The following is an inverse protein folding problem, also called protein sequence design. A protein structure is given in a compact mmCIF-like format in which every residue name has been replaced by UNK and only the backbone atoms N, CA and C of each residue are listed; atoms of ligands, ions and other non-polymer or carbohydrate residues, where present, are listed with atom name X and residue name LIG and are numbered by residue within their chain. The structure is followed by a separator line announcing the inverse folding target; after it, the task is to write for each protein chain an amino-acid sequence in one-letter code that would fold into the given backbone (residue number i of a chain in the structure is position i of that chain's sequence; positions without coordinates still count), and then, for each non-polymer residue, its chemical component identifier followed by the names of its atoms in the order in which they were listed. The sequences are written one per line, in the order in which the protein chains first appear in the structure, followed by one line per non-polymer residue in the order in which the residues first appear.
data_IF_274296137323
#
_entry.id   IF_274296137323
#
_cell.length_a   1.000
_cell.length_b   1.000
_cell.length_c   1.000
_cell.angle_alpha   90.00
_cell.angle_beta   90.00
_cell.angle_gamma   90.00
#
_symmetry.space_group_name_H-M   'P 1'
#
loop_
_entity.id
_entity.type
_entity.pdbx_description
1 polymer ?
#
# COMPACT_ATOMS: atom_id res chain seq x y z
N UNK A 1 30.32 -10.17 -3.32
CA UNK A 1 29.94 -9.40 -2.39
C UNK A 1 29.07 -10.49 -1.11
N UNK A 2 28.86 -9.98 -0.01
CA UNK A 2 28.05 -10.80 1.40
C UNK A 2 27.35 -10.16 1.72
N UNK A 3 25.84 -10.71 1.52
CA UNK A 3 24.57 -10.19 1.90
C UNK A 3 23.62 -11.07 2.84
N UNK A 4 23.27 -9.94 4.03
CA UNK A 4 22.57 -10.12 4.83
C UNK A 4 21.27 -10.54 4.41
N UNK A 5 20.43 -11.51 5.00
CA UNK A 5 18.89 -11.58 4.45
C UNK A 5 18.06 -11.88 6.08
N UNK A 6 17.46 -10.38 5.74
CA UNK A 6 16.79 -10.52 7.45
C UNK A 6 15.03 -10.84 7.31
N UNK A 7 14.84 -10.50 6.38
CA UNK A 7 13.38 -11.89 5.97
C UNK A 7 13.40 -12.72 5.06
N UNK A 8 12.44 -13.92 5.11
CA UNK A 8 12.26 -15.03 4.72
C UNK A 8 11.36 -14.33 3.27
N UNK A 9 12.10 -14.36 2.28
CA UNK A 9 11.57 -14.15 0.89
C UNK A 9 11.71 -15.22 -0.42
N UNK A 10 11.01 -14.49 -1.59
CA UNK A 10 11.10 -16.10 -2.81
C UNK A 10 12.53 -16.04 -3.06
N UNK A 11 12.66 -17.75 -3.10
CA UNK A 11 14.20 -18.25 -3.28
C UNK A 11 14.91 -17.88 -4.14
N UNK A 12 14.28 -17.57 -5.26
CA UNK A 12 15.03 -17.11 -6.41
C UNK A 12 15.44 -15.90 -6.15
N UNK A 13 15.82 -15.26 -5.27
CA UNK A 13 16.60 -14.40 -4.62
C UNK A 13 17.90 -14.59 -4.28
N UNK A 14 17.59 -15.57 -3.63
CA UNK A 14 19.42 -16.19 -2.85
C UNK A 14 19.28 -17.28 -4.56
N UNK A 15 19.40 -17.63 -5.49
CA UNK A 15 19.38 -18.65 -6.31
C UNK A 15 20.01 -17.57 -7.43
N UNK A 16 19.60 -16.15 -7.65
CA UNK A 16 19.81 -15.39 -8.37
C UNK A 16 21.37 -14.65 -8.13
N UNK A 17 21.05 -13.94 -6.70
CA UNK A 17 22.57 -13.83 -5.93
C UNK A 17 23.58 -14.95 -6.07
N UNK A 18 23.17 -15.83 -5.69
CA UNK A 18 24.14 -16.85 -5.94
C UNK A 18 25.25 -16.99 -7.06
N UNK A 19 23.95 -16.82 -8.19
CA UNK A 19 24.51 -17.00 -9.78
C UNK A 19 25.98 -15.95 -10.29
N UNK A 20 24.97 -15.04 -9.29
CA UNK A 20 25.89 -13.38 -9.60
C UNK A 20 27.37 -13.98 -8.49
N UNK A 21 27.48 -14.96 -8.27
CA UNK A 21 28.87 -14.96 -6.91
C UNK A 21 28.87 -14.70 -5.98
N UNK A 22 27.69 -14.25 -5.03
CA UNK A 22 27.56 -13.37 -3.84
C UNK A 22 27.29 -14.42 -3.30
N UNK A 23 28.26 -14.00 -1.79
CA UNK A 23 28.10 -14.96 -0.37
C UNK A 23 26.77 -14.53 0.45
N UNK A 24 25.41 -15.48 0.22
CA UNK A 24 24.43 -15.40 0.87
C UNK A 24 24.16 -15.68 2.47
N UNK A 25 23.75 -15.10 3.46
CA UNK A 25 23.50 -15.31 4.80
C UNK A 25 22.06 -15.20 5.08
N UNK A 26 21.55 -15.70 5.45
CA UNK A 26 20.17 -15.84 6.28
C UNK A 26 19.82 -15.38 7.68
N UNK A 27 19.58 -14.57 8.37
CA UNK A 27 19.26 -14.38 9.60
C UNK A 27 18.05 -13.65 9.71
N UNK A 28 16.73 -14.53 10.29
CA UNK A 28 15.74 -14.65 10.17
C UNK A 28 15.16 -14.53 11.15
N UNK A 29 15.68 -14.63 12.82
CA UNK A 29 15.55 -14.54 14.31
C UNK A 29 15.83 -13.23 14.95
N UNK A 30 17.70 -13.38 14.75
CA UNK A 30 18.17 -12.59 15.36
C UNK A 30 17.49 -10.89 16.05
N UNK A 31 17.53 -10.68 16.94
CA UNK A 31 16.74 -8.90 17.06
C UNK A 31 17.70 -8.24 16.53
N UNK A 32 17.27 -6.58 16.58
CA UNK A 32 17.96 -5.64 15.63
C UNK A 32 19.57 -5.84 16.31
N UNK A 33 19.26 -5.65 17.66
CA UNK A 33 20.49 -5.19 18.49
C UNK A 33 21.78 -6.41 18.25
N UNK A 34 21.75 -7.88 18.17
CA UNK A 34 22.17 -8.24 17.80
C UNK A 34 22.67 -8.48 16.34
N UNK A 35 22.27 -7.97 15.28
CA UNK A 35 22.05 -7.93 13.58
C UNK A 35 23.73 -6.36 13.67
N UNK A 36 23.07 -5.84 14.40
CA UNK A 36 23.94 -4.55 14.68
C UNK A 36 25.26 -4.46 15.28
N UNK A 37 25.33 -5.77 16.19
CA UNK A 37 26.95 -6.42 15.90
C UNK A 37 27.59 -7.11 14.93
N UNK A 38 27.03 -7.63 13.70
CA UNK A 38 27.47 -8.10 12.65
C UNK A 38 27.49 -7.31 11.20
N UNK A 39 26.78 -6.23 11.72
CA UNK A 39 26.19 -5.94 10.09
C UNK A 39 27.44 -5.29 9.22
N UNK A 40 28.83 -4.57 9.70
CA UNK A 40 29.99 -4.26 9.67
C UNK A 40 30.67 -5.25 8.14
N UNK A 41 30.41 -6.55 8.69
CA UNK A 41 30.96 -7.74 8.05
C UNK A 41 30.05 -7.44 6.64
N UNK A 42 28.61 -7.00 6.01
CA UNK A 42 28.16 -7.58 4.83
C UNK A 42 28.02 -6.07 4.19
N UNK A 43 28.71 -6.53 2.59
CA UNK A 43 28.49 -5.39 1.64
C UNK A 43 26.82 -4.76 1.30
N UNK A 44 25.63 -6.32 1.32
CA UNK A 44 24.60 -5.47 0.88
C UNK A 44 23.40 -6.05 2.01
N UNK A 45 22.36 -5.76 2.31
CA UNK A 45 21.24 -6.07 2.90
C UNK A 45 19.96 -6.51 2.34
N UNK A 46 19.30 -7.23 2.72
CA UNK A 46 18.17 -7.68 2.32
C UNK A 46 16.87 -7.15 3.11
N UNK A 47 16.03 -6.62 3.22
CA UNK A 47 14.85 -6.64 4.40
C UNK A 47 13.31 -6.41 3.72
N UNK A 48 12.37 -6.58 4.31
CA UNK A 48 11.35 -6.22 4.07
C UNK A 48 10.47 -5.17 5.37
N UNK A 49 10.10 -5.48 6.16
CA UNK A 49 9.88 -5.21 7.46
C UNK A 49 10.11 -5.61 8.76
N UNK A 50 11.09 -5.73 8.95
CA UNK A 50 11.43 -6.37 10.12
C UNK A 50 11.63 -5.69 11.61
N UNK A 51 12.17 -4.66 11.57
CA UNK A 51 12.65 -3.64 12.24
C UNK A 51 12.94 -2.14 11.04
N UNK A 52 13.07 -1.64 12.13
CA UNK A 52 13.85 0.02 11.43
C UNK A 52 15.23 0.01 11.22
N UNK A 53 15.76 0.64 10.05
CA UNK A 53 17.16 0.86 9.50
C UNK A 53 17.29 2.56 9.90
N UNK A 54 17.83 2.76 11.36
CA UNK A 54 17.69 4.15 11.84
C UNK A 54 19.07 4.41 11.25
N UNK A 55 19.84 5.74 12.10
CA UNK A 55 21.25 6.11 11.58
C UNK A 55 22.46 5.40 12.35
N UNK A 56 21.68 4.64 13.79
CA UNK A 56 22.16 3.78 15.11
C UNK A 56 22.58 2.46 13.70
N UNK A 57 21.54 2.08 13.42
CA UNK A 57 21.84 0.73 12.73
C UNK A 57 23.05 1.14 11.44
N UNK A 58 22.83 2.17 10.45
CA UNK A 58 24.08 2.41 9.72
C UNK A 58 25.45 3.14 10.33
N UNK A 59 25.05 3.61 11.20
CA UNK A 59 26.40 4.17 11.82
C UNK A 59 27.40 2.65 12.18
N UNK A 60 26.76 1.49 12.60
CA UNK A 60 27.66 0.37 12.36
C UNK A 60 27.39 -0.52 10.73
N UNK A 61 26.76 -0.09 9.71
CA UNK A 61 27.07 -1.00 8.97
C UNK A 61 28.03 -0.23 7.40
N UNK A 62 29.64 0.09 8.43
CA UNK A 62 30.64 0.39 7.34
C UNK A 62 30.60 0.26 6.22
N UNK A 63 30.61 -1.06 6.18
CA UNK A 63 30.71 -1.80 4.64
C UNK A 63 29.84 -2.18 3.71
N UNK A 64 28.17 -1.43 4.50
CA UNK A 64 26.96 -1.49 3.33
C UNK A 64 27.38 -0.43 2.22
N UNK A 65 26.80 -1.23 1.01
CA UNK A 65 26.82 -0.53 -0.25
C UNK A 65 25.78 -0.56 -0.78
N UNK A 66 24.54 -1.42 -0.49
CA UNK A 66 23.41 -1.57 -0.60
C UNK A 66 22.00 -2.48 0.39
N UNK A 67 21.02 -1.65 0.46
CA UNK A 67 19.68 -2.09 0.82
C UNK A 67 18.73 -2.52 -0.23
N UNK A 68 18.18 -3.32 -0.43
CA UNK A 68 17.29 -4.19 -0.96
C UNK A 68 16.09 -4.32 -0.25
N UNK A 69 14.89 -3.46 -0.76
CA UNK A 69 13.68 -3.61 0.24
C UNK A 69 12.77 -4.54 -0.70
N UNK A 70 12.42 -5.11 -0.60
CA UNK A 70 10.92 -6.09 -1.06
C UNK A 70 9.57 -5.52 -0.42
N UNK A 71 9.67 -4.66 -0.88
CA UNK A 71 8.73 -4.30 -1.47
C UNK A 71 8.50 -2.57 -2.02
N UNK A 72 7.25 -1.71 -1.58
CA UNK A 72 7.10 -0.74 -2.74
C UNK A 72 7.58 0.70 -1.88
N UNK A 73 7.17 0.68 -0.61
CA UNK A 73 7.65 1.62 0.45
C UNK A 73 9.54 1.46 0.69
N UNK A 74 9.61 2.57 1.67
CA UNK A 74 11.43 2.68 2.20
C UNK A 74 11.14 3.13 3.63
N UNK A 75 10.18 3.46 4.15
CA UNK A 75 9.57 4.07 5.50
C UNK A 75 10.17 3.87 6.44
N UNK A 76 10.64 2.31 6.47
CA UNK A 76 11.22 1.96 7.51
C UNK A 76 12.85 1.67 7.63
N UNK A 77 13.20 2.63 6.33
CA UNK A 77 14.77 3.61 6.48
C UNK A 77 15.20 4.76 6.49
N UNK A 78 16.06 5.28 7.26
CA UNK A 78 16.13 6.52 7.20
C UNK A 78 17.02 6.85 5.86
N UNK A 79 16.44 7.17 4.88
CA UNK A 79 16.84 7.62 3.66
C UNK A 79 17.85 8.35 3.51
N UNK A 80 17.65 9.63 4.04
CA UNK A 80 18.34 10.32 3.87
C UNK A 80 20.03 10.37 4.75
N UNK A 81 19.83 9.38 6.05
CA UNK A 81 20.71 9.14 6.11
C UNK A 81 21.66 8.09 5.33
N UNK A 82 21.47 7.13 4.96
CA UNK A 82 21.66 6.35 3.93
C UNK A 82 22.28 6.91 2.54
N UNK A 83 21.90 7.69 2.30
CA UNK A 83 22.10 8.28 0.84
C UNK A 83 23.13 9.05 1.02
N UNK A 84 23.23 9.69 2.34
CA UNK A 84 24.84 10.68 2.82
C UNK A 84 26.07 9.68 3.27
N UNK A 85 25.65 8.41 3.36
CA UNK A 85 26.49 7.05 3.63
C UNK A 85 26.62 6.60 2.08
N UNK A 86 26.24 7.06 1.03
CA UNK A 86 26.36 6.26 -0.31
C UNK A 86 25.85 4.81 -0.41
N UNK A 87 24.76 4.72 0.22
CA UNK A 87 24.56 3.57 0.21
C UNK A 87 23.04 3.56 -1.09
N UNK A 88 23.46 2.64 -1.75
CA UNK A 88 21.99 2.30 -2.69
C UNK A 88 20.98 1.44 -2.18
N UNK A 89 19.75 2.50 -2.16
CA UNK A 89 18.32 2.01 -1.65
C UNK A 89 17.74 1.48 -2.83
N UNK A 90 17.25 0.29 -3.23
CA UNK A 90 16.58 -0.66 -4.14
C UNK A 90 14.90 -0.89 -3.75
N UNK A 91 13.98 -0.33 -3.92
CA UNK A 91 12.84 -0.69 -3.49
C UNK A 91 11.92 -0.96 -4.48
N UNK A 92 11.30 -2.57 -4.71
CA UNK A 92 10.35 -3.06 -5.84
C UNK A 92 9.03 -2.44 -6.09
N UNK A 93 8.87 -1.01 -6.05
CA UNK A 93 7.02 -1.07 -6.30
C UNK A 93 6.34 -1.32 -7.89
N UNK A 94 7.16 -1.97 -8.53
CA UNK A 94 7.38 -2.41 -9.75
C UNK A 94 6.46 -4.00 -9.57
N UNK A 95 7.05 -4.57 -8.44
CA UNK A 95 6.86 -5.79 -8.41
C UNK A 95 5.37 -6.48 -8.00
N UNK A 96 4.98 -5.75 -7.19
CA UNK A 96 3.42 -5.92 -6.41
C UNK A 96 1.77 -4.71 -7.24
N UNK A 97 2.63 -3.74 -7.52
CA UNK A 97 1.46 -2.95 -8.54
C UNK A 97 0.10 -3.97 -9.40
N UNK A 98 0.72 -4.78 -9.69
CA UNK A 98 -0.65 -5.00 -10.20
C UNK A 98 -1.37 -5.90 -9.35
N UNK A 99 -0.92 -6.38 -8.50
CA UNK A 99 -1.49 -6.85 -7.00
C UNK A 99 -2.38 -6.40 -6.24
N UNK A 100 -1.85 -5.19 -6.48
CA UNK A 100 -2.60 -3.72 -5.15
C UNK A 100 -3.78 -3.21 -6.79
N UNK A 101 -3.39 -3.25 -7.54
CA UNK A 101 -4.81 -2.71 -8.46
C UNK A 101 -5.87 -3.89 -8.92
N UNK A 102 -5.50 -4.91 -8.34
CA UNK A 102 -6.83 -6.38 -8.26
C UNK A 102 -7.19 -6.20 -7.16
N UNK A 103 -6.83 -5.93 -5.92
CA UNK A 103 -7.02 -5.55 -4.73
C UNK A 103 -7.81 -4.64 -4.64
N UNK A 104 -7.65 -3.62 -5.18
CA UNK A 104 -8.74 -2.17 -4.96
C UNK A 104 -9.81 -2.48 -5.94
N UNK A 105 -9.70 -3.13 -7.11
CA UNK A 105 -10.91 -3.72 -7.73
C UNK A 105 -11.77 -4.54 -6.72
N UNK A 106 -11.43 -5.11 -6.34
CA UNK A 106 -11.99 -6.54 -5.16
C UNK A 106 -12.53 -5.44 -4.43
N UNK A 107 -11.97 -4.34 -3.87
CA UNK A 107 -12.89 -4.37 -2.51
C UNK A 107 -13.64 -3.37 -3.31
N UNK A 108 -13.68 -2.15 -4.64
CA UNK A 108 -14.57 -1.89 -5.15
C UNK A 108 -15.61 -2.45 -5.22
N UNK A 109 -15.95 -3.34 -5.92
CA UNK A 109 -17.00 -4.28 -6.52
C UNK A 109 -17.54 -5.50 -5.43
N UNK A 110 -16.92 -5.64 -4.16
CA UNK A 110 -17.62 -6.21 -2.86
C UNK A 110 -18.12 -4.81 -2.42
N UNK A 111 -17.99 -3.94 -2.20
CA UNK A 111 -18.36 -2.79 -1.51
C UNK A 111 -19.82 -2.29 -2.31
N UNK A 112 -19.34 -2.49 -3.91
CA UNK A 112 -20.69 -1.80 -4.89
C UNK A 112 -21.73 -2.84 -4.45
N UNK A 113 -21.32 -4.09 -4.37
CA UNK A 113 -22.39 -5.35 -4.87
C UNK A 113 -23.06 -5.81 -3.69
N UNK A 114 -22.61 -5.57 -1.96
CA UNK A 114 -22.70 -5.91 -0.73
C UNK A 114 -21.81 -6.99 -0.47
N UNK A 115 -21.37 -7.70 -1.41
CA UNK A 115 -20.53 -8.61 -1.26
C UNK A 115 -20.36 -9.70 -0.03
N UNK A 116 -19.52 -8.93 1.55
CA UNK A 116 -19.02 -9.25 2.46
C UNK A 116 -20.49 -9.11 3.15
N UNK A 117 -21.61 -7.81 3.06
CA UNK A 117 -22.41 -8.20 3.88
C UNK A 117 -23.70 -9.29 3.30
N UNK A 118 -24.15 -9.61 1.97
CA UNK A 118 -24.83 -10.51 1.66
C UNK A 118 -24.17 -12.05 1.77
N UNK A 119 -22.70 -12.11 2.03
CA UNK A 119 -21.82 -13.24 2.38
C UNK A 119 -22.36 -13.94 3.43
N UNK A 120 -22.06 -12.85 4.83
CA UNK A 120 -22.27 -12.93 6.06
C UNK A 120 -24.24 -13.34 6.32
N UNK A 121 -24.85 -13.01 6.00
CA UNK A 121 -26.40 -13.07 6.13
C UNK A 121 -26.90 -14.31 5.45
N UNK A 122 -26.25 -15.07 4.63
CA UNK A 122 -26.88 -16.23 4.33
C UNK A 122 -25.89 -16.84 4.65
N UNK A 123 -25.20 -16.94 5.05
CA UNK A 123 -24.15 -17.80 6.36
C UNK A 123 -24.84 -17.99 7.52
N UNK A 124 -25.32 -16.84 7.83
CA UNK A 124 -26.67 -17.33 9.40
C UNK A 124 -27.77 -17.57 8.44
N UNK A 125 -28.21 -17.69 7.13
CA UNK A 125 -29.82 -18.22 7.06
C UNK A 125 -30.53 -16.98 6.51
N UNK A 126 -30.12 -15.67 6.40
CA UNK A 126 -30.53 -14.72 6.67
C UNK A 126 -31.07 -14.38 5.13
N UNK A 127 -32.01 -14.26 4.38
CA UNK A 127 -32.12 -14.18 2.93
C UNK A 127 -32.79 -12.84 2.67
N UNK A 128 -32.33 -11.77 2.58
CA UNK A 128 -32.75 -10.74 2.29
C UNK A 128 -32.12 -9.92 0.77
N UNK A 129 -33.03 -10.12 -0.14
CA UNK A 129 -32.67 -9.38 -1.61
C UNK A 129 -32.59 -7.98 -1.75
N UNK A 130 -33.44 -7.10 -1.18
CA UNK A 130 -33.97 -5.75 -1.42
C UNK A 130 -32.85 -5.42 -0.48
N UNK A 131 -32.36 -4.85 0.60
CA UNK A 131 -31.38 -4.89 1.47
C UNK A 131 -29.96 -5.13 0.95
N UNK A 132 -29.65 -5.83 -0.12
CA UNK A 132 -28.28 -6.30 -0.20
C UNK A 132 -28.25 -5.73 -1.72
N UNK A 133 -29.13 -4.98 -2.79
CA UNK A 133 -29.38 -4.40 -3.82
C UNK A 133 -27.94 -3.61 -4.29
N UNK A 134 -27.39 -3.95 -5.49
CA UNK A 134 -25.71 -3.62 -4.99
C UNK A 134 -26.22 -1.94 -6.09
N UNK A 135 -24.96 -1.93 -6.76
CA UNK A 135 -25.14 -0.66 -7.77
C UNK A 135 -24.08 -0.89 -8.66
N UNK A 136 -23.90 -0.12 -9.73
CA UNK A 136 -22.97 -0.75 -10.95
C UNK A 136 -22.11 0.26 -11.13
N UNK A 137 -20.96 -0.07 -11.70
CA UNK A 137 -19.94 1.23 -11.91
C UNK A 137 -20.19 1.69 -13.61
N UNK A 138 -20.97 1.14 -14.23
CA UNK A 138 -21.59 1.77 -15.81
C UNK A 138 -21.58 3.43 -15.04
N UNK A 139 -20.90 4.17 -16.18
CA UNK A 139 -21.07 5.52 -16.26
C UNK A 139 -20.93 5.93 -14.66
N UNK A 140 -20.06 5.76 -14.14
CA UNK A 140 -19.23 6.03 -12.97
C UNK A 140 -18.32 7.04 -13.17
N UNK A 141 -17.70 7.82 -12.03
CA UNK A 141 -16.10 8.50 -12.74
C UNK A 141 -15.51 7.82 -11.28
N UNK A 142 -14.66 7.00 -11.64
CA UNK A 142 -13.43 7.09 -10.76
C UNK A 142 -11.99 7.56 -10.71
N UNK A 143 -12.03 8.76 -9.30
CA UNK A 143 -10.97 9.47 -9.40
C UNK A 143 -9.78 8.69 -8.80
N UNK A 144 -8.03 8.95 -9.24
CA UNK A 144 -7.19 8.44 -8.74
C UNK A 144 -6.37 9.43 -8.25
N UNK A 145 -6.01 9.26 -6.66
CA UNK A 145 -4.92 10.05 -6.36
C UNK A 145 -3.59 9.75 -6.34
N UNK A 146 -2.52 9.81 -7.34
CA UNK A 146 -1.14 9.26 -7.50
C UNK A 146 -1.23 8.55 -8.46
N UNK A 147 -0.80 8.80 -9.63
CA UNK A 147 -0.91 7.83 -10.85
C UNK A 147 0.43 7.42 -11.15
N UNK A 148 0.92 6.93 -9.91
CA UNK A 148 2.48 5.84 -10.16
C UNK A 148 2.55 4.63 -10.50
N UNK A 149 2.95 3.95 -10.02
CA UNK A 149 3.33 2.27 -10.51
C UNK A 149 1.55 1.89 -10.32
N UNK A 150 0.82 2.05 -8.60
CA UNK A 150 -0.12 0.99 -8.31
C UNK A 150 -1.75 1.92 -8.92
N UNK A 151 -1.47 2.84 -9.18
CA UNK A 151 -2.31 3.98 -9.46
C UNK A 151 -2.71 3.48 -11.03
N UNK A 152 -1.75 3.27 -11.76
CA UNK A 152 -1.51 3.03 -13.48
C UNK A 152 -2.20 1.43 -13.22
N UNK A 153 -1.66 0.80 -12.38
CA UNK A 153 -2.29 -1.20 -12.58
C UNK A 153 -3.42 -0.45 -12.04
N UNK A 154 -4.56 0.07 -11.05
CA UNK A 154 -5.64 0.00 -11.13
C UNK A 154 -6.45 0.88 -12.33
N UNK A 155 -6.22 1.76 -12.86
CA UNK A 155 -6.59 2.84 -13.91
C UNK A 155 -6.89 1.30 -15.05
N UNK A 156 -5.81 0.49 -15.51
CA UNK A 156 -5.70 -0.61 -15.97
C UNK A 156 -6.81 -1.42 -16.05
N UNK A 157 -6.90 -2.01 -14.98
CA UNK A 157 -8.02 -2.97 -14.35
C UNK A 157 -9.49 -2.55 -14.58
N UNK A 158 -9.54 -1.29 -14.52
CA UNK A 158 -11.25 -0.75 -14.98
C UNK A 158 -11.03 -0.36 -16.47
N UNK A 159 -10.26 -0.63 -17.53
CA UNK A 159 -10.67 -1.07 -18.65
C UNK A 159 -11.38 -1.33 -19.02
N UNK A 160 -11.95 -2.67 -18.57
CA UNK A 160 -13.03 -3.49 -18.92
C UNK A 160 -14.64 -3.11 -18.50
N UNK A 161 -14.53 -2.03 -17.63
CA UNK A 161 -15.88 -1.49 -16.97
C UNK A 161 -16.15 -0.05 -17.78
N UNK A 162 -17.76 0.33 -18.33
CA UNK A 162 -17.85 1.83 -18.89
C UNK A 162 -17.54 2.81 -17.68
N UNK A 163 -16.86 3.13 -17.42
CA UNK A 163 -16.01 4.01 -16.48
C UNK A 163 -15.20 5.18 -16.94
N UNK A 164 -15.50 6.68 -16.49
CA UNK A 164 -14.61 7.36 -16.75
C UNK A 164 -13.37 7.14 -15.85
N UNK A 165 -12.29 6.96 -15.91
CA UNK A 165 -11.10 7.40 -15.34
C UNK A 165 -10.25 8.71 -15.31
N UNK A 166 -10.59 9.41 -14.15
CA UNK A 166 -9.55 10.39 -14.13
C UNK A 166 -8.64 10.63 -13.21
N UNK A 167 -7.41 10.98 -12.87
CA UNK A 167 -6.28 10.89 -12.09
C UNK A 167 -5.81 12.51 -11.64
N UNK A 168 -5.60 12.26 -10.34
CA UNK A 168 -4.61 13.93 -9.82
C UNK A 168 -3.22 13.38 -9.73
N UNK A 169 -2.37 14.23 -9.84
CA UNK A 169 -0.67 13.90 -9.94
C UNK A 169 -0.05 15.24 -9.44
N UNK A 170 1.23 15.11 -8.54
CA UNK A 170 1.83 16.22 -8.47
C UNK A 170 2.59 16.38 -9.49
N UNK A 171 2.68 15.14 -10.43
CA UNK A 171 3.36 15.28 -11.86
C UNK A 171 2.95 15.70 -12.73
N UNK A 172 3.35 16.48 -13.41
CA UNK A 172 2.53 16.65 -14.68
C UNK A 172 2.40 16.09 -16.17
N UNK A 173 1.57 15.41 -16.31
CA UNK A 173 1.88 14.94 -18.04
C UNK A 173 1.82 13.24 -17.81
N UNK A 174 1.18 12.92 -17.00
CA UNK A 174 0.78 11.40 -16.43
C UNK A 174 0.12 10.49 -17.13
N UNK A 175 -1.22 11.13 -17.84
CA UNK A 175 -2.04 10.50 -18.63
C UNK A 175 -1.52 9.79 -19.81
N UNK A 176 -2.11 8.74 -19.75
CA UNK A 176 -2.44 7.62 -20.63
C UNK A 176 -3.26 7.07 -21.22
N UNK A 177 -3.15 5.76 -22.02
CA UNK A 177 -4.97 5.60 -22.55
C UNK A 177 -5.94 5.17 -21.43
N UNK A 178 -5.86 4.90 -19.79
CA UNK A 178 -6.33 4.23 -18.88
C UNK A 178 -6.76 5.56 -18.57
N UNK A 179 -6.29 6.49 -18.07
CA UNK A 179 -6.80 7.66 -17.35
C UNK A 179 -6.48 8.88 -17.73
N UNK A 180 -7.26 9.92 -17.94
CA UNK A 180 -7.10 11.83 -17.94
C UNK A 180 -6.66 12.31 -16.37
N UNK A 181 -5.53 12.46 -16.64
CA UNK A 181 -5.10 14.01 -15.71
C UNK A 181 -5.57 15.28 -15.48
N UNK A 182 -6.32 15.60 -14.51
CA UNK A 182 -6.79 16.57 -14.26
C UNK A 182 -6.55 17.27 -12.72
N UNK A 183 -7.21 18.82 -12.64
CA UNK A 183 -6.70 19.33 -11.67
C UNK A 183 -7.46 18.84 -9.82
N UNK A 184 -6.85 18.93 -9.22
CA UNK A 184 -7.64 18.63 -7.65
C UNK A 184 -9.08 19.11 -7.84
N UNK A 185 -9.44 20.33 -8.44
CA UNK A 185 -11.13 20.76 -8.34
C UNK A 185 -11.97 19.63 -9.19
N UNK A 186 -11.38 19.77 -10.28
CA UNK A 186 -12.65 18.39 -11.25
C UNK A 186 -12.49 17.58 -10.93
N UNK A 187 -11.53 16.69 -10.09
CA UNK A 187 -11.52 15.16 -9.69
C UNK A 187 -12.72 15.26 -8.13
N UNK A 188 -12.75 16.45 -7.48
CA UNK A 188 -13.93 17.06 -6.42
C UNK A 188 -15.01 17.33 -7.26
N UNK A 189 -14.89 17.78 -8.22
CA UNK A 189 -16.50 17.84 -9.14
C UNK A 189 -17.12 16.61 -9.29
N UNK A 190 -16.07 16.10 -10.21
CA UNK A 190 -16.79 14.69 -10.83
C UNK A 190 -16.62 13.16 -9.93
N UNK A 191 -15.87 13.35 -9.50
CA UNK A 191 -15.29 11.67 -8.36
C UNK A 191 -16.96 10.96 -8.14
N UNK A 192 -16.72 9.65 -8.46
CA UNK A 192 -18.09 9.16 -7.61
C UNK A 192 -17.32 8.10 -6.73
N UNK A 193 -16.01 7.80 -7.35
CA UNK A 193 -15.44 6.89 -6.20
C UNK A 193 -14.07 7.65 -6.48
N UNK A 194 -12.93 7.66 -4.65
CA UNK A 194 -11.91 8.04 -4.89
C UNK A 194 -10.84 6.99 -4.20
N UNK A 195 -9.91 6.99 -5.18
CA UNK A 195 -9.01 5.23 -4.53
C UNK A 195 -7.38 6.46 -4.56
N UNK A 196 -7.19 6.19 -3.12
CA UNK A 196 -5.98 6.55 -2.93
C UNK A 196 -4.51 5.52 -3.21
N UNK A 197 -3.32 6.23 -3.59
CA UNK A 197 -2.18 5.72 -4.58
C UNK A 197 -0.88 6.51 -4.43
N UNK A 198 -0.88 7.13 -3.33
CA UNK A 198 0.24 7.86 -2.89
C UNK A 198 1.45 7.15 -1.74
N UNK A 199 2.46 8.11 -1.68
CA UNK A 199 3.46 7.47 -0.53
C UNK A 199 3.11 8.37 0.46
N UNK A 200 3.52 7.79 1.43
CA UNK A 200 3.57 8.23 2.83
C UNK A 200 4.79 9.88 2.99
N UNK A 201 4.02 11.01 2.80
CA UNK A 201 5.15 12.31 2.85
C UNK A 201 4.58 13.13 3.49
N UNK A 202 5.40 14.15 4.17
CA UNK A 202 4.41 15.49 5.41
C UNK A 202 3.23 15.76 4.24
N UNK A 203 3.02 15.87 3.11
CA UNK A 203 1.93 16.12 2.11
C UNK A 203 0.89 15.66 2.07
N UNK A 204 0.36 14.14 1.81
CA UNK A 204 -0.22 13.06 2.15
C UNK A 204 -0.60 12.39 3.79
N UNK A 205 0.28 13.08 4.78
CA UNK A 205 -0.36 12.42 6.01
C UNK A 205 -1.89 13.51 6.40
N UNK A 206 -2.34 12.94 6.63
CA UNK A 206 -3.61 13.09 7.58
C UNK A 206 -4.41 14.46 5.77
N UNK A 207 -4.40 13.68 4.55
CA UNK A 207 -4.81 14.46 3.31
C UNK A 207 -5.88 14.44 3.22
N UNK A 208 -6.52 12.73 3.49
CA UNK A 208 -8.06 12.95 3.48
C UNK A 208 -8.58 13.08 5.21
N UNK A 209 -8.62 14.58 5.44
CA UNK A 209 -9.74 14.69 6.17
C UNK A 209 -10.82 15.43 6.20
N UNK A 210 -11.42 16.13 7.16
CA UNK A 210 -12.73 16.89 7.19
C UNK A 210 -12.70 18.05 5.70
N UNK A 211 -11.26 18.90 5.50
CA UNK A 211 -11.42 20.24 4.90
C UNK A 211 -11.66 19.28 3.43
N UNK A 212 -11.06 18.27 2.46
CA UNK A 212 -11.04 17.32 1.39
C UNK A 212 -11.84 16.77 1.35
N UNK A 213 -12.65 16.12 2.16
CA UNK A 213 -13.94 15.57 2.16
C UNK A 213 -15.15 16.32 1.63
N UNK A 214 -15.25 17.57 2.08
CA UNK A 214 -16.19 18.47 2.11
C UNK A 214 -16.61 19.42 0.82
N UNK A 215 -15.01 19.13 0.42
CA UNK A 215 -14.55 19.73 -1.15
C UNK A 215 -15.38 19.41 -2.22
N UNK A 216 -16.00 17.72 -1.64
CA UNK A 216 -16.29 17.01 -3.42
C UNK A 216 -17.58 17.54 -3.47
N UNK A 217 -18.24 17.53 -4.55
CA UNK A 217 -19.51 18.21 -4.30
C UNK A 217 -20.43 17.02 -4.46
N UNK A 218 -20.60 15.59 -4.69
CA UNK A 218 -21.74 14.76 -4.24
C UNK A 218 -21.15 14.11 -2.96
N UNK A 219 -21.64 12.80 -2.40
CA UNK A 219 -20.98 11.65 -2.10
C UNK A 219 -20.37 10.53 -2.71
N UNK A 220 -19.54 10.10 -2.33
CA UNK A 220 -18.21 9.18 -2.99
C UNK A 220 -18.03 8.09 -2.02
N UNK A 221 -17.46 6.97 -2.62
CA UNK A 221 -16.70 5.95 -2.35
C UNK A 221 -14.98 6.35 -2.24
N UNK A 222 -14.62 5.39 -0.99
CA UNK A 222 -12.80 6.00 -0.58
C UNK A 222 -12.40 4.55 -0.72
N UNK A 223 -11.31 4.30 -1.49
CA UNK A 223 -10.67 3.57 -1.45
C UNK A 223 -9.12 3.59 -1.39
N UNK A 224 -8.78 3.09 0.04
CA UNK A 224 -7.49 3.29 0.50
C UNK A 224 -6.44 1.72 0.46
N UNK A 225 -5.47 2.04 -0.51
CA UNK A 225 -4.64 0.21 -0.41
C UNK A 225 -3.23 1.16 -0.59
N UNK A 226 -2.71 2.25 -0.32
CA UNK A 226 -1.78 3.04 0.08
C UNK A 226 -1.26 3.34 1.30
N UNK A 227 -1.42 4.04 2.14
CA UNK A 227 -0.59 4.42 3.46
C UNK A 227 -1.82 4.70 4.35
N UNK A 228 -2.32 4.00 5.63
CA UNK A 228 -3.30 4.24 6.48
C UNK A 228 -3.48 5.58 7.08
N UNK A 229 -1.68 6.64 7.14
CA UNK A 229 -1.95 7.95 7.74
C UNK A 229 -2.73 8.91 6.67
N UNK A 230 -2.63 8.43 5.87
CA UNK A 230 -2.86 9.01 4.53
C UNK A 230 -4.56 9.74 4.77
N UNK A 231 -5.76 9.29 5.97
CA UNK A 231 -6.95 8.96 6.24
C UNK A 231 -6.27 9.39 7.52
N UNK A 232 -7.29 10.64 8.06
CA UNK A 232 -7.99 10.70 9.51
C UNK A 232 -9.24 9.92 9.48
N UNK A 233 -9.07 9.41 10.52
CA UNK A 233 -10.20 7.97 10.88
C UNK A 233 -11.21 8.63 11.36
N UNK A 234 -10.95 9.54 12.18
CA UNK A 234 -12.26 10.44 12.90
C UNK A 234 -13.01 10.79 12.17
N UNK A 235 -12.78 12.07 10.85
CA UNK A 235 -13.00 12.70 10.11
C UNK A 235 -13.76 11.67 8.93
N UNK A 236 -13.16 10.63 8.68
CA UNK A 236 -13.79 9.64 8.09
C UNK A 236 -14.73 8.78 8.64
N UNK A 237 -15.19 8.46 9.50
CA UNK A 237 -16.25 8.33 10.51
C UNK A 237 -17.38 9.29 10.51
N UNK A 238 -17.01 10.61 10.62
CA UNK A 238 -18.25 11.45 10.76
C UNK A 238 -18.45 11.47 9.20
N UNK A 239 -17.66 11.90 8.01
CA UNK A 239 -18.42 11.57 6.69
C UNK A 239 -19.21 10.16 5.88
N UNK A 240 -18.71 9.26 7.36
CA UNK A 240 -19.89 8.01 6.67
C UNK A 240 -20.92 7.96 7.68
N UNK A 241 -21.02 8.77 8.88
CA UNK A 241 -22.03 9.10 9.64
C UNK A 241 -23.30 10.11 9.27
N UNK A 242 -22.39 10.83 8.31
CA UNK A 242 -23.40 11.83 7.20
C UNK A 242 -23.58 11.59 5.73
N UNK A 243 -23.16 10.25 5.50
CA UNK A 243 -23.86 9.90 4.19
C UNK A 243 -22.28 10.59 3.14
N UNK A 244 -21.70 11.66 3.31
CA UNK A 244 -20.70 11.91 2.24
C UNK A 244 -19.75 11.12 1.67
N UNK A 245 -19.62 10.57 2.48
CA UNK A 245 -18.48 9.30 2.11
C UNK A 245 -19.63 7.92 2.56
N UNK A 246 -20.09 7.51 1.22
CA UNK A 246 -20.99 6.20 0.76
C UNK A 246 -20.52 4.84 1.59
N UNK A 247 -19.25 4.71 1.66
CA UNK A 247 -18.76 3.64 2.26
C UNK A 247 -17.14 3.54 1.78
N UNK A 248 -16.81 2.67 2.32
CA UNK A 248 -14.96 2.80 2.38
C UNK A 248 -14.43 0.98 2.12
N UNK A 249 -13.41 0.94 1.29
CA UNK A 249 -12.43 0.11 1.07
C UNK A 249 -11.04 0.39 1.58
N UNK A 250 -11.01 -0.39 2.61
CA UNK A 250 -9.76 -0.17 3.63
C UNK A 250 -8.57 -1.04 3.85
N UNK A 251 -7.02 -1.38 2.89
CA UNK A 251 -6.59 -2.52 3.36
C UNK A 251 -5.32 -1.97 4.00
N UNK A 252 -5.32 -0.73 4.33
CA UNK A 252 -4.05 0.22 5.41
C UNK A 252 -4.90 0.81 5.89
N UNK A 253 -4.86 1.19 7.53
CA UNK A 253 -5.37 1.71 8.69
C UNK A 253 -4.51 2.76 9.32
N UNK A 254 -5.03 3.96 9.59
CA UNK A 254 -4.05 5.07 10.77
C UNK A 254 -3.40 4.55 11.71
N UNK A 255 -3.64 3.37 12.48
CA UNK A 255 -3.06 2.92 13.77
C UNK A 255 -2.42 1.78 13.15
N UNK A 256 -1.85 1.51 12.33
CA UNK A 256 -0.90 0.49 11.84
C UNK A 256 0.39 0.58 12.24
N UNK A 257 1.21 -0.10 13.01
CA UNK A 257 2.49 0.23 13.79
C UNK A 257 3.57 -0.53 12.47
N UNK A 258 4.77 0.37 12.12
CA UNK A 258 5.52 -0.03 11.12
C UNK A 258 6.11 -1.73 10.83
N UNK A 259 5.75 -2.13 11.77
CA UNK A 259 6.36 -3.79 11.65
C UNK A 259 4.85 -4.48 11.41
N UNK A 260 3.64 -3.83 11.01
CA UNK A 260 2.82 -4.96 10.16
C UNK A 260 2.33 -5.90 11.09
N UNK A 261 2.40 -6.08 12.88
CA UNK A 261 2.30 -6.95 13.73
C UNK A 261 0.68 -6.46 14.29
N UNK A 262 0.37 -7.04 15.07
CA UNK A 262 -1.00 -7.45 15.65
C UNK A 262 -1.32 -5.71 15.99
N UNK A 263 -2.23 -5.18 15.53
CA UNK A 263 -3.13 -3.70 15.82
C UNK A 263 -3.83 -4.41 17.52
N UNK A 264 -4.17 -5.33 17.69
CA UNK A 264 -5.83 -6.14 18.32
C UNK A 264 -4.79 -6.27 20.24
N UNK A 265 -3.87 -6.03 20.35
CA UNK A 265 -3.25 -6.49 21.19
C UNK A 265 -3.62 -5.49 22.71
N UNK A 266 -4.09 -4.15 22.20
CA UNK A 266 -4.35 -3.40 23.27
C UNK A 266 -5.86 -3.30 23.55
N UNK A 267 -5.82 -3.31 24.95
CA UNK A 267 -7.43 -3.63 25.25
C UNK A 267 -8.47 -2.31 25.23
N UNK A 268 -7.94 -1.51 24.67
CA UNK A 268 -9.24 -0.36 24.21
C UNK A 268 -9.02 0.07 22.64
N UNK A 269 -9.98 -0.40 21.55
CA UNK A 269 -9.68 0.54 20.34
C UNK A 269 -10.05 1.82 20.49
N UNK A 270 -9.69 2.84 19.27
CA UNK A 270 -10.18 3.94 19.73
C UNK A 270 -11.88 3.62 18.97
N UNK A 271 -12.80 4.58 19.40
CA UNK A 271 -14.20 4.40 19.04
C UNK A 271 -14.45 4.98 17.85
N UNK A 272 -13.52 5.59 17.32
CA UNK A 272 -13.61 5.62 15.30
C UNK A 272 -13.39 4.34 14.81
N UNK A 273 -12.30 3.82 15.31
CA UNK A 273 -11.52 2.38 14.69
C UNK A 273 -13.16 0.92 15.01
N UNK A 274 -13.42 1.26 16.12
CA UNK A 274 -14.72 0.39 16.61
C UNK A 274 -15.83 0.27 15.43
N UNK A 275 -16.38 2.25 15.14
CA UNK A 275 -17.51 2.02 14.32
C UNK A 275 -16.81 1.51 12.77
N UNK A 276 -15.58 1.70 12.02
CA UNK A 276 -15.31 1.08 11.12
C UNK A 276 -15.54 -0.79 11.27
N UNK A 277 -15.22 -1.31 12.11
CA UNK A 277 -15.03 -2.62 12.31
C UNK A 277 -17.04 -3.24 12.39
N UNK A 278 -17.76 -2.30 12.77
CA UNK A 278 -19.28 -2.58 13.09
C UNK A 278 -19.89 -2.22 11.47
N UNK A 279 -19.66 -1.17 11.14
CA UNK A 279 -20.35 -0.79 9.93
C UNK A 279 -20.13 -1.57 8.80
N UNK A 280 -21.19 -1.78 8.12
CA UNK A 280 -22.01 -2.95 7.01
C UNK A 280 -21.20 -2.28 5.45
N UNK A 281 -20.72 -1.19 5.47
CA UNK A 281 -20.59 -0.08 4.54
C UNK A 281 -18.85 -0.23 4.41
N UNK A 282 -18.22 -0.61 5.03
CA UNK A 282 -16.80 -0.72 5.14
C UNK A 282 -16.00 -2.25 5.02
N UNK A 283 -14.94 -2.55 3.90
CA UNK A 283 -14.50 -3.44 4.34
C UNK A 283 -12.56 -3.16 4.20
N UNK A 284 -12.83 -4.05 5.34
CA UNK A 284 -11.05 -4.13 5.84
C UNK A 284 -10.43 -5.31 5.20
N UNK A 285 -8.96 -5.09 4.87
CA UNK A 285 -8.06 -6.22 5.06
C UNK A 285 -6.99 -5.52 5.68
N UNK A 286 -5.99 -6.45 5.83
CA UNK A 286 -5.20 -6.63 6.83
C UNK A 286 -3.47 -6.31 5.84
N UNK A 287 -3.19 -5.17 5.34
CA UNK A 287 -2.49 -4.28 4.13
C UNK A 287 -1.57 -5.88 3.53
N UNK A 288 -2.75 -6.29 2.78
CA UNK A 288 -2.32 -7.43 1.76
C UNK A 288 -2.63 -7.42 0.44
N UNK A 289 -3.24 -5.94 -0.20
CA UNK A 289 -3.46 -5.81 -1.35
C UNK A 289 -2.18 -6.04 -2.17
N UNK A 290 -0.91 -5.79 -2.02
CA UNK A 290 0.17 -5.91 -2.67
C UNK A 290 0.82 -7.61 -2.02
N UNK A 291 0.62 -8.62 -1.65
CA UNK A 291 0.81 -9.90 -0.91
C UNK A 291 0.23 -11.04 -1.75
N UNK A 292 0.81 -11.02 -2.42
CA UNK A 292 -0.33 -12.31 -3.58
C UNK A 292 1.52 -13.21 -3.88
N UNK A 293 0.86 -14.55 -4.38
CA UNK A 293 2.12 -15.73 -4.57
C UNK A 293 2.94 -15.00 -6.02
N UNK A 294 2.42 -14.51 -6.73
CA UNK A 294 3.18 -13.77 -7.78
C UNK A 294 3.78 -12.42 -7.72
N UNK A 295 3.39 -11.95 -7.06
CA UNK A 295 4.31 -10.60 -6.59
C UNK A 295 5.47 -10.75 -5.46
N UNK A 296 5.46 -12.03 -4.72
CA UNK A 296 6.02 -12.43 -3.82
C UNK A 296 7.39 -12.46 -4.56
N UNK A 297 7.76 -13.34 -5.86
CA UNK A 297 8.50 -13.32 -6.89
C UNK A 297 8.88 -12.31 -7.64
N UNK A 298 7.84 -11.60 -8.20
CA UNK A 298 8.27 -10.34 -8.77
C UNK A 298 9.03 -9.35 -8.11
N UNK A 299 8.75 -9.40 -7.04
CA UNK A 299 9.32 -8.36 -5.51
C UNK A 299 11.01 -9.17 -5.90
N UNK A 300 11.26 -10.40 -5.33
CA UNK A 300 12.61 -10.49 -5.71
C UNK A 300 13.36 -10.72 -6.86
N UNK A 301 12.55 -10.97 -8.14
CA UNK A 301 13.10 -10.21 -9.50
C UNK A 301 13.67 -8.97 -9.60
N UNK A 302 12.89 -8.03 -8.95
CA UNK A 302 12.53 -6.61 -9.70
C UNK A 302 13.93 -6.39 -8.36
N UNK A 303 14.05 -6.70 -7.41
CA UNK A 303 15.65 -6.24 -6.34
C UNK A 303 16.51 -6.51 -7.47
N UNK A 304 16.54 -8.09 -7.33
CA UNK A 304 17.57 -8.54 -8.14
C UNK A 304 18.22 -7.49 -9.72
N UNK A 305 17.43 -7.35 -10.25
CA UNK A 305 17.48 -6.62 -11.38
C UNK A 305 18.15 -5.26 -11.54
N UNK A 306 17.75 -4.54 -9.60
CA UNK A 306 18.13 -3.04 -9.58
C UNK A 306 19.57 -3.46 -9.33
N UNK A 307 20.08 -4.65 -8.51
CA UNK A 307 21.10 -4.82 -7.54
C UNK A 307 22.19 -4.85 -8.84
N UNK A 308 21.70 -6.08 -9.65
CA UNK A 308 23.11 -6.73 -10.46
C UNK A 308 22.98 -5.58 -11.51
N UNK A 309 21.98 -4.98 -12.45
CA UNK A 309 22.09 -3.06 -12.61
C UNK A 309 23.21 -2.46 -12.36
N UNK A 310 23.17 -2.27 -11.16
CA UNK A 310 23.91 -1.29 -10.28
C UNK A 310 25.20 -1.72 -9.96
N UNK A 311 25.89 -3.29 -9.75
CA UNK A 311 27.30 -3.99 -9.34
C UNK A 311 27.71 -4.44 -10.29
N UNK A 312 26.58 -5.16 -11.21
CA UNK A 312 27.40 -6.41 -12.14
C UNK A 312 27.78 -5.66 -13.38
#
# INVERSE_FOLDING_TARGET
MKILHLDNNHPLLIEEFNALGFENVEEYTAPKSEVEKTIHLYDGLIIRSRFTIDKTFLDKAQNLKFIGRLGAGLENIDMDYAWDKGIFLAAAPEGNRNAVGEHALGLLLALFNNLTKANREVKKGIWVREGNRGIELDGKTVGIIGYGNTGKAFAKKLSGFDVEVICYDIIGGVSDENARQVGIMELEQRSDVISLHVPQTPETLGMINTEFINAFQKPFWLLNTARGKCVVTEDLVSALKTGKILGAGLDVLEYEKTSFEDMFTQHELPEAFQYLIDAENIILSPHVAGWTIESKEKLAQTIVNKIKSRFC
#
